data_IF_000289551688
#
_entry.id   IF_000289551688
#
_cell.length_a   1.000
_cell.length_b   1.000
_cell.length_c   1.000
_cell.angle_alpha   90.00
_cell.angle_beta   90.00
_cell.angle_gamma   90.00
#
_symmetry.space_group_name_H-M   'P 1'
#
loop_
_entity.id
_entity.type
_entity.pdbx_description
1 polymer ?
#
# COMPACT_ATOMS: atom_id res chain seq x y z
N UNK A 1 20.29 5.30 40.65
CA UNK A 1 19.97 6.20 38.95
C UNK A 1 19.38 4.79 38.07
N UNK A 2 18.09 4.92 38.25
CA UNK A 2 17.40 3.62 37.48
C UNK A 2 16.99 4.01 36.06
N UNK A 3 17.62 3.45 35.22
CA UNK A 3 17.15 3.71 34.07
C UNK A 3 16.36 3.13 33.55
N UNK A 4 14.88 3.88 32.97
CA UNK A 4 13.23 3.46 32.89
C UNK A 4 13.78 3.45 31.11
N UNK A 5 13.75 2.37 31.19
CA UNK A 5 13.27 1.70 29.41
C UNK A 5 12.20 2.24 29.26
N UNK A 6 12.62 3.10 27.94
CA UNK A 6 11.35 3.76 27.37
C UNK A 6 10.77 2.84 26.26
N UNK A 7 9.25 2.53 26.67
CA UNK A 7 8.73 1.57 25.63
C UNK A 7 9.07 1.78 24.17
N UNK A 8 10.10 0.79 23.47
CA UNK A 8 10.50 1.01 22.10
C UNK A 8 9.35 0.78 20.90
N UNK A 9 7.82 0.51 21.35
CA UNK A 9 6.84 0.56 20.37
C UNK A 9 6.11 1.84 20.43
N UNK A 10 6.51 2.61 19.37
CA UNK A 10 5.60 3.60 19.53
C UNK A 10 4.55 2.65 18.49
N UNK A 11 3.14 3.47 18.07
CA UNK A 11 2.27 3.31 17.71
C UNK A 11 2.55 2.26 16.20
N UNK A 12 2.10 2.16 15.63
CA UNK A 12 2.40 0.81 14.33
C UNK A 12 1.86 2.01 13.27
N UNK A 13 2.54 2.51 12.29
CA UNK A 13 2.00 3.13 11.64
C UNK A 13 0.90 2.55 10.69
N UNK A 14 0.09 3.46 9.61
CA UNK A 14 -0.84 2.39 9.61
C UNK A 14 -0.75 2.60 7.71
N UNK A 15 -0.80 1.35 7.47
CA UNK A 15 -0.48 1.05 5.89
C UNK A 15 -1.66 0.79 4.72
N UNK A 16 -2.42 1.56 3.92
CA UNK A 16 -3.08 1.51 3.21
C UNK A 16 -2.43 0.37 1.69
N UNK A 17 -2.36 -0.41 0.99
CA UNK A 17 -2.27 -0.84 0.27
C UNK A 17 -2.98 -0.70 -1.52
N UNK A 18 -2.20 -0.68 -2.54
CA UNK A 18 -2.12 0.00 -3.37
C UNK A 18 -1.51 -1.37 -4.67
N UNK A 19 -2.41 -2.08 -5.54
CA UNK A 19 -2.41 -3.23 -6.68
C UNK A 19 -2.67 -3.08 -7.80
N UNK A 20 -2.15 -2.64 -8.61
CA UNK A 20 -2.39 -2.61 -10.06
C UNK A 20 -1.88 -4.05 -10.89
N UNK A 21 -2.94 -4.19 -11.26
CA UNK A 21 -2.88 -5.56 -12.67
C UNK A 21 -2.85 -4.81 -14.00
N UNK A 22 -2.10 -4.97 -15.07
CA UNK A 22 -1.54 -4.59 -15.95
C UNK A 22 -2.07 -5.65 -16.72
N UNK A 23 -3.14 -5.26 -17.95
CA UNK A 23 -3.35 -6.46 -19.22
C UNK A 23 -1.80 -6.68 -19.74
N UNK A 24 -2.14 -7.93 -20.18
CA UNK A 24 -1.16 -8.54 -20.86
C UNK A 24 0.26 -8.58 -21.02
N UNK A 25 0.62 -8.28 -19.13
CA UNK A 25 1.92 -8.59 -18.89
C UNK A 25 1.95 -9.77 -18.01
N UNK A 26 2.67 -10.39 -18.34
CA UNK A 26 2.82 -11.95 -17.71
C UNK A 26 3.48 -11.76 -16.23
N UNK A 27 2.41 -11.52 -15.07
CA UNK A 27 3.30 -11.69 -13.70
C UNK A 27 3.73 -12.82 -13.42
N UNK A 28 4.43 -12.77 -12.57
CA UNK A 28 4.78 -14.77 -11.92
C UNK A 28 3.91 -14.89 -11.10
N UNK A 29 3.30 -13.74 -10.23
CA UNK A 29 2.04 -13.92 -8.71
C UNK A 29 0.98 -13.14 -9.64
N UNK A 30 -0.20 -13.63 -8.92
CA UNK A 30 -1.25 -12.93 -9.34
C UNK A 30 -1.29 -11.83 -8.21
N UNK A 31 -2.00 -10.62 -8.87
CA UNK A 31 -2.42 -9.74 -8.05
C UNK A 31 -2.37 -9.77 -6.51
N UNK A 32 -3.74 -11.14 -6.32
CA UNK A 32 -3.97 -10.80 -4.52
C UNK A 32 -2.96 -11.83 -4.12
N UNK A 33 -1.91 -12.77 -4.78
CA UNK A 33 -0.85 -13.45 -4.35
C UNK A 33 0.32 -12.30 -3.79
N UNK A 34 0.88 -11.40 -5.20
CA UNK A 34 1.19 -10.52 -4.56
C UNK A 34 1.13 -9.25 -3.97
N UNK A 35 -0.55 -8.44 -3.36
CA UNK A 35 -0.56 -7.98 -2.36
C UNK A 35 -0.59 -8.48 -0.79
N UNK A 36 -0.56 -9.37 -0.94
CA UNK A 36 -0.74 -10.48 0.38
C UNK A 36 0.57 -10.94 0.68
N UNK A 37 1.47 -10.41 0.05
CA UNK A 37 3.64 -10.58 0.35
C UNK A 37 3.46 -9.28 0.50
N UNK A 38 3.28 -7.98 0.02
CA UNK A 38 3.45 -6.90 -0.02
C UNK A 38 2.71 -6.34 1.74
N UNK A 39 1.59 -7.25 2.39
CA UNK A 39 1.20 -7.24 3.25
C UNK A 39 1.83 -7.99 4.54
N UNK A 40 2.57 -9.16 4.72
CA UNK A 40 3.44 -9.85 5.15
C UNK A 40 4.93 -8.80 5.26
N UNK A 41 5.22 -8.30 4.37
CA UNK A 41 6.55 -7.42 4.11
C UNK A 41 6.19 -5.90 5.12
N UNK A 42 5.35 -5.20 5.08
CA UNK A 42 4.36 -4.43 5.59
C UNK A 42 4.08 -4.94 6.91
N UNK A 43 4.08 -6.24 7.52
CA UNK A 43 3.73 -6.49 9.02
C UNK A 43 4.96 -6.35 9.76
N UNK A 44 6.45 -7.04 8.69
CA UNK A 44 7.40 -6.99 9.08
C UNK A 44 8.74 -5.73 9.36
N UNK A 45 8.05 -4.96 8.61
CA UNK A 45 8.64 -3.48 8.67
C UNK A 45 7.66 -2.95 9.77
N UNK A 46 6.77 -3.63 10.18
CA UNK A 46 6.64 -2.71 12.07
C UNK A 46 5.37 -1.96 11.19
N UNK A 47 4.71 -2.04 10.25
CA UNK A 47 3.29 -1.27 9.71
C UNK A 47 1.73 -2.28 10.02
N UNK A 48 1.09 -1.90 10.13
CA UNK A 48 -0.79 -2.07 10.35
C UNK A 48 -1.13 -2.21 8.79
N UNK A 49 -1.15 -2.73 8.60
CA UNK A 49 -2.41 -3.02 6.85
C UNK A 49 -3.56 -2.79 7.26
N UNK A 50 -3.90 -1.54 7.05
CA UNK A 50 -5.67 -1.17 7.11
C UNK A 50 -6.76 -1.09 6.15
N UNK A 51 -6.10 -1.34 5.20
CA UNK A 51 -7.42 -1.29 3.59
C UNK A 51 -6.50 -1.99 2.81
N UNK A 52 -6.77 -2.27 1.22
CA UNK A 52 -6.09 -2.35 0.34
C UNK A 52 -7.54 -2.20 -0.86
N UNK A 53 -6.43 -1.53 -1.74
CA UNK A 53 -7.36 -0.95 -3.21
C UNK A 53 -6.58 -1.56 -4.32
N UNK A 54 -7.71 -2.03 -5.39
CA UNK A 54 -7.00 -2.71 -6.59
C UNK A 54 -7.52 -1.82 -7.71
N UNK A 55 -7.12 -2.34 -9.00
CA UNK A 55 -7.14 -1.61 -10.10
C UNK A 55 -6.63 -2.87 -11.12
N UNK A 56 -7.64 -2.65 -12.40
CA UNK A 56 -7.04 -3.71 -13.76
C UNK A 56 -6.82 -2.64 -14.72
N UNK A 57 -5.67 -2.32 -15.13
CA UNK A 57 -5.74 -1.64 -16.48
C UNK A 57 -4.95 -1.97 -17.57
N UNK A 58 -5.66 -1.21 -18.75
CA UNK A 58 -4.52 -1.30 -20.38
C UNK A 58 -3.06 -1.07 -20.16
N UNK A 59 -3.38 0.03 -19.52
CA UNK A 59 -1.89 0.99 -19.49
C UNK A 59 -1.95 2.01 -18.44
N UNK A 60 -0.72 2.71 -17.32
CA UNK A 60 -0.93 3.03 -16.17
C UNK A 60 -0.98 4.76 -17.02
N UNK A 61 -1.69 5.84 -16.01
CA UNK A 61 -2.31 6.83 -16.58
C UNK A 61 -0.15 7.44 -15.65
N UNK A 62 0.36 8.22 -17.26
CA UNK A 62 1.92 8.83 -16.82
C UNK A 62 1.63 9.76 -15.77
N UNK A 63 0.90 10.49 -14.98
CA UNK A 63 0.75 11.48 -14.13
C UNK A 63 0.65 11.15 -13.05
N UNK A 64 -0.48 10.14 -12.79
CA UNK A 64 -1.07 9.10 -11.42
C UNK A 64 -0.69 8.05 -10.83
N UNK A 65 -0.50 7.25 -12.00
CA UNK A 65 -0.29 5.35 -12.32
C UNK A 65 -1.47 5.05 -12.25
N UNK A 66 -2.18 5.36 -11.74
CA UNK A 66 -3.68 4.64 -11.54
C UNK A 66 -5.05 5.72 -11.85
N UNK A 67 -4.87 6.76 -12.43
CA UNK A 67 -5.98 7.93 -12.57
C UNK A 67 -6.39 8.81 -11.94
N UNK A 68 -6.91 9.63 -12.00
CA UNK A 68 -7.42 10.83 -10.93
C UNK A 68 -8.79 10.11 -10.57
N UNK A 69 -9.21 9.42 -10.84
CA UNK A 69 -10.86 9.13 -10.31
C UNK A 69 -10.38 8.04 -9.13
N UNK A 70 -9.22 6.69 -9.49
CA UNK A 70 -8.96 6.45 -8.43
C UNK A 70 -8.00 6.87 -7.75
N UNK A 71 -7.17 7.53 -7.65
CA UNK A 71 -6.50 9.09 -6.88
C UNK A 71 -7.57 9.30 -5.75
N UNK A 72 -8.85 9.71 -5.80
CA UNK A 72 -10.05 9.71 -5.04
C UNK A 72 -10.54 8.62 -4.05
N UNK A 73 -10.38 7.73 -4.70
CA UNK A 73 -11.00 6.68 -4.23
C UNK A 73 -9.96 6.40 -3.18
N UNK A 74 -8.74 6.65 -3.12
CA UNK A 74 -7.60 5.69 -2.43
C UNK A 74 -7.31 7.05 -1.45
N UNK A 75 -7.44 8.17 -1.71
CA UNK A 75 -7.90 9.52 -1.01
C UNK A 75 -8.86 9.60 -0.02
N UNK A 76 -10.13 8.83 -0.30
CA UNK A 76 -11.06 8.66 0.48
C UNK A 76 -11.11 7.60 1.38
N UNK A 77 -10.41 6.15 1.37
CA UNK A 77 -10.45 5.14 1.63
C UNK A 77 -9.36 5.26 2.59
N UNK A 78 -8.03 6.18 2.43
CA UNK A 78 -6.97 6.17 3.57
C UNK A 78 -7.68 7.17 4.44
N UNK A 79 -8.57 8.46 4.50
CA UNK A 79 -9.36 8.84 5.16
C UNK A 79 -10.23 7.98 5.69
N UNK A 80 -10.60 7.26 5.57
CA UNK A 80 -11.85 6.39 6.35
C UNK A 80 -10.87 5.50 7.18
N UNK A 81 -9.85 5.02 6.67
CA UNK A 81 -9.05 3.89 7.48
C UNK A 81 -8.47 4.57 7.89
N UNK A 82 -7.84 6.08 8.13
CA UNK A 82 -6.83 6.59 9.06
C UNK A 82 -5.33 6.68 8.67
N UNK A 83 -4.96 6.09 7.02
CA UNK A 83 -3.62 5.27 6.76
C UNK A 83 -3.19 6.52 7.30
N UNK A 84 -1.42 6.41 7.27
CA UNK A 84 -0.33 6.72 7.44
C UNK A 84 0.23 6.99 5.76
N UNK A 85 0.58 5.56 5.47
CA UNK A 85 1.22 5.86 4.53
C UNK A 85 0.55 4.75 3.26
N UNK A 86 0.66 4.98 2.31
CA UNK A 86 -0.01 4.03 0.64
C UNK A 86 1.00 3.33 0.35
N UNK A 87 1.26 2.49 0.22
CA UNK A 87 1.84 1.51 -0.12
C UNK A 87 1.40 1.07 -1.65
N UNK A 88 1.95 1.21 -2.60
CA UNK A 88 2.11 0.69 -4.19
C UNK A 88 3.13 -0.29 -4.45
N UNK A 89 2.53 -1.61 -4.51
CA UNK A 89 2.68 -2.79 -5.22
C UNK A 89 3.95 -2.65 -6.03
N UNK A 90 4.03 -1.14 -6.98
CA UNK A 90 5.00 -1.18 -8.04
C UNK A 90 5.97 0.04 -7.86
N UNK A 91 6.79 0.56 -8.41
CA UNK A 91 7.77 1.43 -7.75
C UNK A 91 6.87 2.71 -9.02
N UNK A 92 6.52 3.99 -8.45
CA UNK A 92 6.40 5.01 -9.03
C UNK A 92 7.69 6.20 -9.24
N UNK A 93 7.58 6.46 -10.73
CA UNK A 93 8.31 7.25 -11.47
C UNK A 93 8.44 8.54 -10.21
N UNK A 94 9.35 9.25 -10.11
CA UNK A 94 9.44 10.69 -9.59
C UNK A 94 8.66 11.79 -10.08
#
# INVERSE_FOLDING_TARGET
>A
MGKHALPTGGPRERALLVGVELRGTDSILSLDSSLKELALLADSAGLSVVGESRQRLQKPDPKTYVGSGKVKEIRALAEETLADVVLFDEELSP
#
